data_IF_817127166333
#
_entry.id   IF_817127166333
#
_cell.length_a   1.000
_cell.length_b   1.000
_cell.length_c   1.000
_cell.angle_alpha   90.00
_cell.angle_beta   90.00
_cell.angle_gamma   90.00
#
_symmetry.space_group_name_H-M   'P 1'
#
loop_
_entity.id
_entity.type
_entity.pdbx_description
1 polymer ?
#
# COMPACT_ATOMS: atom_id res chain seq x y z
N UNK A 1 1.88 8.79 -14.93
CA UNK A 1 1.63 8.80 -13.97
C UNK A 1 1.53 7.44 -12.90
N UNK A 2 2.44 7.09 -11.95
CA UNK A 2 2.38 6.15 -11.16
C UNK A 2 1.51 6.05 -9.42
N UNK A 3 0.80 5.33 -9.12
CA UNK A 3 -0.10 5.51 -7.75
C UNK A 3 0.06 4.29 -6.81
N UNK A 4 1.10 4.66 -5.78
CA UNK A 4 1.94 3.71 -5.12
C UNK A 4 0.38 3.63 -3.90
N UNK A 5 0.13 2.50 -3.74
CA UNK A 5 -0.69 2.66 -2.12
C UNK A 5 -0.31 1.40 -1.35
N UNK A 6 0.81 2.02 -0.28
CA UNK A 6 1.56 1.33 0.24
C UNK A 6 0.64 1.31 1.98
N UNK A 7 1.53 0.52 2.75
CA UNK A 7 0.54 0.34 4.60
C UNK A 7 0.61 -0.56 5.04
N UNK A 8 0.15 -0.79 5.89
CA UNK A 8 -0.45 -2.00 6.87
C UNK A 8 -1.35 -3.14 6.65
N UNK A 9 -1.20 -4.01 6.73
CA UNK A 9 -2.29 -5.67 6.16
C UNK A 9 -3.80 -5.05 6.77
N UNK A 10 -4.72 -5.27 6.05
CA UNK A 10 -6.34 -5.49 6.44
C UNK A 10 -6.68 -3.49 5.99
N UNK A 11 -5.91 -2.64 5.94
CA UNK A 11 -6.44 -1.18 5.71
C UNK A 11 -7.24 -0.76 4.44
N UNK A 12 -7.52 -1.94 3.53
CA UNK A 12 -8.38 -1.76 2.31
C UNK A 12 -7.92 -1.21 0.86
N UNK A 13 -6.50 -1.25 1.40
CA UNK A 13 -5.80 -1.10 0.26
C UNK A 13 -6.28 -1.36 -1.39
N UNK A 14 -6.71 -2.57 -1.19
CA UNK A 14 -7.09 -3.04 -2.83
C UNK A 14 -8.67 -2.73 -2.89
N UNK A 15 -9.28 -2.30 -2.24
CA UNK A 15 -10.74 -1.88 -2.67
C UNK A 15 -10.46 -0.40 -3.02
N UNK A 16 -9.23 0.61 -2.27
CA UNK A 16 -9.50 1.84 -2.81
C UNK A 16 -9.22 1.37 -4.29
N UNK A 17 -7.80 1.01 -4.11
CA UNK A 17 -7.34 0.59 -5.61
C UNK A 17 -8.34 0.40 -6.66
N UNK A 18 -8.90 -0.46 -6.57
CA UNK A 18 -10.06 -1.04 -7.31
C UNK A 18 -10.97 0.27 -7.85
N UNK A 19 -11.54 0.92 -7.07
CA UNK A 19 -12.28 2.09 -6.62
C UNK A 19 -11.73 3.27 -7.37
N UNK A 20 -10.35 3.25 -7.83
CA UNK A 20 -9.46 4.56 -8.83
C UNK A 20 -9.31 4.06 -9.88
N UNK A 21 -9.36 2.26 -9.67
CA UNK A 21 -9.50 1.74 -11.23
C UNK A 21 -11.15 1.78 -12.04
N UNK A 22 -11.93 1.67 -11.12
CA UNK A 22 -13.40 2.17 -12.07
C UNK A 22 -13.53 3.54 -12.50
N UNK A 23 -12.65 4.49 -11.62
CA UNK A 23 -13.24 6.12 -11.63
C UNK A 23 -11.79 6.33 -12.66
N UNK A 24 -11.11 6.17 -13.20
CA UNK A 24 -9.63 6.15 -13.77
C UNK A 24 -9.34 5.78 -15.30
N UNK A 25 -9.89 4.25 -15.01
CA UNK A 25 -9.58 3.62 -16.17
C UNK A 25 -8.11 2.75 -16.25
N UNK A 26 -7.25 3.27 -14.85
CA UNK A 26 -5.77 3.01 -14.67
C UNK A 26 -5.74 1.26 -14.78
N UNK A 27 -4.44 1.05 -15.34
CA UNK A 27 -4.04 -0.09 -14.84
C UNK A 27 -3.42 -0.45 -13.20
N UNK A 28 -3.95 -1.41 -12.80
CA UNK A 28 -3.79 -1.88 -11.67
C UNK A 28 -2.25 -3.25 -11.50
N UNK A 29 -1.92 -3.08 -10.60
CA UNK A 29 -1.19 -4.18 -9.82
C UNK A 29 -1.33 -4.39 -8.33
N UNK A 30 -1.31 -5.89 -8.37
CA UNK A 30 -1.61 -6.25 -6.86
C UNK A 30 0.06 -6.77 -6.05
N UNK A 31 0.77 -5.69 -5.17
CA UNK A 31 2.25 -6.52 -5.28
C UNK A 31 1.65 -8.06 -4.02
N UNK A 32 0.68 -8.46 -3.55
CA UNK A 32 0.16 -9.54 -3.21
C UNK A 32 0.28 -10.55 -4.16
N UNK A 33 -0.31 -10.23 -5.13
CA UNK A 33 -0.25 -11.56 -6.14
C UNK A 33 1.23 -11.11 -7.06
N UNK A 34 2.06 -10.80 -6.88
CA UNK A 34 3.43 -10.34 -7.30
C UNK A 34 4.69 -11.50 -6.43
N UNK A 35 4.06 -11.26 -5.19
CA UNK A 35 5.08 -12.32 -4.29
C UNK A 35 4.39 -13.65 -4.42
N UNK A 36 3.39 -13.94 -4.87
CA UNK A 36 2.73 -15.18 -4.62
C UNK A 36 3.00 -16.09 -6.20
N UNK A 37 3.29 -14.85 -7.07
CA UNK A 37 4.03 -15.80 -8.22
C UNK A 37 5.53 -15.59 -7.96
N UNK A 38 6.54 -15.04 -7.68
CA UNK A 38 8.41 -14.84 -7.42
C UNK A 38 8.09 -16.35 -6.42
N UNK A 39 7.08 -16.30 -5.09
CA UNK A 39 7.21 -17.74 -4.37
C UNK A 39 6.81 -19.35 -5.36
N UNK A 40 5.66 -19.05 -6.13
CA UNK A 40 5.11 -20.30 -6.87
C UNK A 40 6.31 -20.45 -8.37
N UNK A 41 6.84 -19.49 -8.93
CA UNK A 41 7.76 -19.49 -10.34
C UNK A 41 9.16 -20.02 -9.61
N UNK A 42 9.37 -20.91 -8.29
CA UNK A 42 10.60 -20.70 -7.84
C UNK A 42 11.77 -19.61 -8.09
N UNK A 43 11.43 -18.38 -8.23
CA UNK A 43 12.75 -17.61 -8.23
C UNK A 43 13.33 -17.62 -6.98
N UNK A 44 14.31 -17.50 -7.39
CA UNK A 44 15.55 -17.65 -6.00
C UNK A 44 15.31 -17.32 -4.53
N UNK A 45 14.62 -18.63 -3.71
CA UNK A 45 14.76 -18.38 -1.90
C UNK A 45 13.67 -17.20 -1.01
N UNK A 46 12.84 -17.16 -2.21
CA UNK A 46 11.52 -16.43 -1.82
C UNK A 46 10.82 -17.37 -0.64
N UNK A 47 10.57 -18.51 -0.63
CA UNK A 47 10.14 -19.25 0.16
C UNK A 47 9.79 -18.95 1.83
N UNK A 48 11.01 -19.05 2.00
CA UNK A 48 11.38 -18.41 3.46
C UNK A 48 11.43 -17.36 4.34
N UNK A 49 11.33 -16.28 3.29
CA UNK A 49 11.14 -14.80 3.65
C UNK A 49 10.23 -14.02 4.53
N UNK A 50 10.57 -13.74 5.22
CA UNK A 50 9.98 -12.88 5.85
C UNK A 50 8.94 -11.79 5.09
N UNK A 51 8.13 -10.73 6.04
CA UNK A 51 7.79 -9.65 5.16
C UNK A 51 8.69 -8.37 4.80
N UNK A 52 9.30 -8.39 5.36
CA UNK A 52 10.70 -7.18 5.25
C UNK A 52 11.69 -7.88 4.18
N UNK A 53 12.34 -9.21 4.28
CA UNK A 53 13.53 -9.55 3.45
C UNK A 53 12.61 -9.58 2.02
N UNK A 54 11.09 -10.32 1.97
CA UNK A 54 10.63 -10.23 0.77
C UNK A 54 9.86 -8.74 0.48
N UNK A 55 9.90 -7.44 1.30
CA UNK A 55 9.70 -6.50 0.52
C UNK A 55 11.03 -5.66 -0.10
N UNK A 56 12.29 -6.17 0.47
CA UNK A 56 13.49 -6.14 -0.11
C UNK A 56 13.81 -6.83 -1.47
N UNK A 57 13.19 -7.86 -1.52
CA UNK A 57 13.66 -8.62 -2.44
C UNK A 57 12.76 -8.28 -3.96
N UNK A 58 11.65 -8.20 -3.73
CA UNK A 58 10.57 -7.24 -4.87
C UNK A 58 10.45 -6.12 -5.30
N UNK A 59 11.40 -5.33 -4.39
CA UNK A 59 11.43 -3.73 -4.95
C UNK A 59 12.15 -3.62 -5.95
N UNK A 60 13.15 -3.92 -6.38
CA UNK A 60 13.86 -3.87 -7.40
C UNK A 60 13.29 -4.04 -8.90
N UNK A 61 12.68 -4.94 -8.60
CA UNK A 61 11.34 -5.25 -10.00
C UNK A 61 10.30 -4.54 -9.64
N UNK A 62 9.96 -4.12 -9.20
CA UNK A 62 8.77 -3.05 -8.99
C UNK A 62 9.27 -1.63 -9.36
N UNK A 63 10.17 -1.28 -8.78
CA UNK A 63 10.76 -0.12 -9.42
C UNK A 63 11.11 -0.23 -10.58
N UNK A 64 11.71 -1.39 -11.05
CA UNK A 64 11.54 -1.34 -12.73
C UNK A 64 10.17 -1.58 -13.11
N UNK A 65 9.01 -2.21 -12.72
CA UNK A 65 8.08 -2.25 -13.62
C UNK A 65 7.38 -0.47 -13.61
N UNK A 66 7.54 0.49 -12.40
CA UNK A 66 7.12 1.68 -12.59
C UNK A 66 8.23 2.54 -13.45
N UNK A 67 9.64 2.49 -13.34
CA UNK A 67 10.13 2.68 -14.49
C UNK A 67 9.59 3.15 -16.06
N UNK A 68 9.08 1.63 -16.32
CA UNK A 68 8.54 1.52 -17.99
C UNK A 68 7.63 1.49 -17.88
N UNK A 69 6.43 1.99 -16.79
CA UNK A 69 5.31 2.53 -17.43
C UNK A 69 5.12 3.96 -17.32
N UNK A 70 6.29 4.74 -16.56
CA UNK A 70 6.54 6.29 -16.42
C UNK A 70 7.36 6.32 -18.08
N UNK A 71 8.18 5.73 -18.69
CA UNK A 71 8.81 5.66 -19.79
C UNK A 71 7.71 5.37 -20.74
N UNK A 72 6.79 4.70 -20.53
CA UNK A 72 5.73 4.03 -21.69
C UNK A 72 4.37 5.36 -21.78
N UNK A 73 4.38 6.08 -21.03
CA UNK A 73 3.90 6.98 -20.87
C UNK A 73 2.14 6.59 -19.91
N UNK A 74 1.90 5.17 -19.72
CA UNK A 74 1.20 4.75 -18.76
C UNK A 74 0.76 5.40 -17.98
N UNK A 75 -0.68 5.51 -16.99
CA UNK A 75 -0.96 5.16 -15.65
C UNK A 75 -1.28 4.25 -15.35
N UNK A 76 -0.61 3.90 -13.89
CA UNK A 76 -1.10 2.54 -13.28
C UNK A 76 -0.33 2.85 -11.49
N UNK A 77 -1.16 1.77 -11.36
CA UNK A 77 -1.76 2.17 -10.05
C UNK A 77 -0.86 0.67 -9.39
N UNK A 78 0.20 0.72 -7.77
CA UNK A 78 0.41 -0.60 -7.83
C UNK A 78 0.04 -0.38 -6.17
N UNK A 79 -0.60 -1.36 -5.53
CA UNK A 79 -1.03 -1.97 -4.59
C UNK A 79 0.13 -3.18 -3.81
N UNK A 80 -0.05 -2.74 -2.30
CA UNK A 80 0.17 -4.05 -1.00
C UNK A 80 1.31 -3.32 -0.33
N UNK A 81 1.36 -4.50 0.82
CA UNK A 81 2.25 -3.89 1.75
C UNK A 81 3.93 -4.11 1.80
N UNK A 82 4.15 -4.34 0.42
CA UNK A 82 5.38 -4.30 -0.30
C UNK A 82 6.17 -3.21 -0.91
N UNK A 83 5.62 -1.98 -0.76
CA UNK A 83 6.13 -0.80 -0.97
C UNK A 83 7.25 -0.44 0.00
N UNK A 84 8.35 -0.19 0.45
CA UNK A 84 9.09 0.59 0.97
C UNK A 84 8.78 2.07 1.27
N UNK A 85 8.71 2.61 2.72
CA UNK A 85 8.64 4.37 2.35
C UNK A 85 9.11 5.04 2.08
N UNK A 86 10.47 4.61 2.18
CA UNK A 86 11.82 4.85 1.57
C UNK A 86 11.86 4.87 0.07
N UNK A 87 10.55 4.53 -0.73
CA UNK A 87 10.34 4.55 -2.10
C UNK A 87 10.87 5.53 -3.09
N UNK A 88 11.12 6.72 -2.14
CA UNK A 88 11.58 7.69 -3.37
C UNK A 88 13.04 7.50 -3.56
N UNK A 89 13.87 6.87 -3.09
CA UNK A 89 15.73 6.81 -3.20
C UNK A 89 15.52 5.83 -4.58
N UNK A 90 14.66 5.18 -5.14
CA UNK A 90 15.03 4.66 -6.22
C UNK A 90 14.76 5.30 -7.47
N UNK A 91 14.20 6.49 -7.13
CA UNK A 91 14.21 6.71 -8.51
C UNK A 91 14.70 8.64 -8.93
N UNK A 92 14.54 8.83 -9.95
CA UNK A 92 15.22 10.27 -10.73
C UNK A 92 14.19 11.18 -10.18
N UNK A 93 14.52 12.22 -9.84
CA UNK A 93 13.61 13.99 -9.63
C UNK A 93 12.72 14.16 -10.78
N UNK A 94 13.20 13.59 -12.17
CA UNK A 94 12.10 13.83 -13.46
C UNK A 94 10.63 12.21 -12.83
N UNK A 95 11.50 11.07 -12.40
CA UNK A 95 10.09 10.42 -12.05
C UNK A 95 9.69 10.97 -10.86
N UNK A 96 10.00 11.02 -9.64
CA UNK A 96 9.65 11.64 -8.74
C UNK A 96 8.31 12.41 -8.74
N UNK A 97 8.02 13.18 -10.01
CA UNK A 97 7.20 14.29 -10.56
C UNK A 97 5.67 13.58 -11.04
N UNK A 98 6.04 12.17 -11.60
CA UNK A 98 5.18 11.69 -11.71
C UNK A 98 4.58 10.05 -10.49
N UNK A 99 5.14 10.12 -9.84
CA UNK A 99 5.05 9.34 -9.23
C UNK A 99 3.74 9.82 -7.81
N UNK A 100 2.95 8.94 -7.71
CA UNK A 100 2.16 9.55 -6.06
C UNK A 100 2.76 8.51 -5.58
N UNK A 101 2.93 8.68 -3.87
CA UNK A 101 2.45 7.64 -2.72
C UNK A 101 1.55 7.80 -1.53
N UNK A 102 0.97 6.73 -1.23
CA UNK A 102 0.24 6.65 -0.24
C UNK A 102 -0.03 5.91 0.77
N UNK A 103 -0.43 5.78 2.13
CA UNK A 103 0.41 5.04 3.03
C UNK A 103 -1.04 4.82 3.97
N UNK A 104 -1.33 3.72 3.96
CA UNK A 104 -2.63 3.53 4.61
C UNK A 104 -2.27 2.60 5.35
N UNK A 105 -2.46 3.33 6.88
CA UNK A 105 -2.43 2.46 8.56
C UNK A 105 -3.90 2.22 9.22
N UNK A 106 -3.78 1.81 10.03
CA UNK A 106 -5.11 1.67 11.41
C UNK A 106 -4.60 2.35 12.62
N UNK A 107 -5.17 3.17 13.07
CA UNK A 107 -4.69 3.75 14.93
C UNK A 107 -5.41 2.19 15.66
N UNK A 108 -4.36 1.87 16.54
CA UNK A 108 -4.57 0.66 17.73
C UNK A 108 -5.56 0.93 17.90
N UNK A 109 -6.45 1.96 18.70
CA UNK A 109 -7.83 2.20 19.41
C UNK A 109 -8.65 1.70 17.83
N UNK A 110 -8.74 1.92 16.91
CA UNK A 110 -9.44 1.47 16.18
C UNK A 110 -9.26 -0.12 15.95
N UNK A 111 -7.92 -0.86 15.58
CA UNK A 111 -7.79 -1.92 15.50
C UNK A 111 -8.66 -2.81 16.22
N UNK A 112 -8.14 -2.72 18.05
CA UNK A 112 -8.44 -3.15 18.84
C UNK A 112 -9.95 -3.20 19.06
N UNK A 113 -10.57 -2.05 18.62
CA UNK A 113 -12.55 -1.61 18.73
C UNK A 113 -13.03 -2.61 17.38
N UNK A 114 -12.64 -2.68 16.12
CA UNK A 114 -13.37 -3.23 15.26
C UNK A 114 -12.60 -4.69 14.64
N UNK A 115 -11.90 -5.18 15.82
CA UNK A 115 -11.41 -6.79 14.95
C UNK A 115 -12.34 -7.68 14.45
N UNK A 116 -13.70 -7.64 15.01
CA UNK A 116 -14.75 -8.56 14.29
C UNK A 116 -14.74 -8.09 13.02
N UNK A 117 -14.92 -7.13 12.54
CA UNK A 117 -15.25 -5.99 11.62
C UNK A 117 -14.08 -6.08 10.38
N UNK A 118 -12.69 -5.92 11.16
CA UNK A 118 -11.66 -5.95 10.16
C UNK A 118 -11.31 -7.74 9.57
N UNK A 119 -11.81 -8.53 10.86
CA UNK A 119 -11.99 -10.20 10.58
C UNK A 119 -12.80 -10.22 9.39
N UNK A 120 -13.99 -9.89 9.45
CA UNK A 120 -15.08 -10.44 8.87
C UNK A 120 -15.13 -9.64 7.36
N UNK A 121 -14.11 -8.42 7.24
CA UNK A 121 -13.84 -8.27 6.05
C UNK A 121 -12.39 -8.30 5.17
N UNK A 122 -11.55 -9.36 5.82
CA UNK A 122 -10.44 -9.71 5.10
C UNK A 122 -9.89 -10.83 4.35
N UNK A 123 -11.82 -11.28 3.98
CA UNK A 123 -11.31 -12.34 2.94
C UNK A 123 -12.74 -11.83 2.19
N UNK A 124 -13.44 -10.73 1.76
CA UNK A 124 -14.21 -10.35 0.85
C UNK A 124 -13.29 -10.04 -0.55
N UNK A 125 -12.20 -9.32 -0.74
CA UNK A 125 -10.98 -9.39 -1.63
C UNK A 125 -10.54 -9.96 -2.02
N UNK A 126 -9.44 -11.22 -1.40
CA UNK A 126 -8.66 -12.39 -1.50
C UNK A 126 -9.34 -12.97 -0.63
N UNK A 127 -9.01 -14.31 -1.31
CA UNK A 127 -9.85 -15.66 -0.14
C UNK A 127 -8.17 -15.86 0.20
N UNK A 128 -7.99 -15.60 1.49
CA UNK A 128 -6.69 -15.65 2.50
C UNK A 128 -7.28 -17.35 3.26
N UNK A 129 -6.18 -17.82 2.85
CA UNK A 129 -6.30 -19.45 3.22
C UNK A 129 -6.31 -20.10 4.34
N UNK A 130 -5.12 -19.38 5.26
CA UNK A 130 -4.35 -19.49 6.32
C UNK A 130 -4.13 -18.39 6.82
N UNK A 131 -4.68 -16.97 7.08
CA UNK A 131 -4.07 -16.05 7.60
C UNK A 131 -5.09 -15.73 9.23
N UNK A 132 -4.76 -16.25 10.01
CA UNK A 132 -5.54 -16.31 11.51
C UNK A 132 -4.49 -14.78 11.46
N UNK A 133 -5.62 -14.19 12.02
CA UNK A 133 -5.79 -12.31 12.09
C UNK A 133 -5.07 -12.43 13.64
N UNK A 134 -3.44 -11.72 13.64
CA UNK A 134 -2.99 -11.86 15.23
C UNK A 134 -3.18 -10.10 15.01
N UNK A 135 -3.92 -9.59 16.10
CA UNK A 135 -4.15 -8.58 17.12
C UNK A 135 -2.99 -7.59 17.20
N UNK A 136 -1.97 -8.21 17.61
CA UNK A 136 -0.93 -7.64 18.23
C UNK A 136 0.28 -7.35 16.79
N UNK A 137 -0.01 -7.91 16.21
CA UNK A 137 0.85 -8.42 14.80
C UNK A 137 0.53 -6.71 14.23
N UNK A 138 -1.40 -7.10 13.78
CA UNK A 138 -1.46 -5.67 12.97
C UNK A 138 -1.20 -4.42 13.68
N UNK A 139 -1.71 -4.51 15.09
CA UNK A 139 -1.16 -3.15 15.66
C UNK A 139 0.42 -2.41 15.67
N UNK A 140 1.40 -3.77 16.16
CA UNK A 140 2.84 -3.44 15.78
C UNK A 140 3.03 -3.27 14.27
N UNK A 141 2.79 -3.50 13.15
CA UNK A 141 2.74 -3.41 11.93
C UNK A 141 1.85 -2.25 11.44
N UNK A 142 1.03 -1.79 11.46
CA UNK A 142 0.62 -0.35 11.37
C UNK A 142 1.41 0.73 12.38
N UNK A 143 1.73 0.41 13.30
CA UNK A 143 2.20 1.95 13.82
C UNK A 143 3.89 1.83 12.90
N UNK A 144 5.11 0.68 13.26
CA UNK A 144 5.87 0.66 12.24
C UNK A 144 5.40 1.40 11.17
N UNK A 145 4.92 1.19 10.42
CA UNK A 145 4.56 2.13 9.29
C UNK A 145 4.30 3.45 9.44
N UNK A 146 3.04 3.88 10.16
CA UNK A 146 3.24 5.24 10.37
C UNK A 146 4.54 5.79 11.17
N UNK A 147 5.12 5.40 11.64
CA UNK A 147 6.37 5.82 12.13
C UNK A 147 7.51 5.95 11.06
N UNK A 148 7.72 4.62 9.97
CA UNK A 148 8.49 4.75 9.26
C UNK A 148 7.71 5.95 8.13
N UNK A 149 6.85 6.92 8.06
CA UNK A 149 5.97 7.66 7.21
C UNK A 149 6.45 9.00 7.81
N UNK A 150 6.62 9.07 8.60
CA UNK A 150 6.83 10.16 9.61
C UNK A 150 8.18 10.46 9.52
N UNK A 151 9.21 9.52 9.70
CA UNK A 151 10.55 9.51 9.64
C UNK A 151 10.87 10.43 8.01
N UNK A 152 10.59 9.12 7.35
CA UNK A 152 10.88 9.77 5.76
C UNK A 152 10.00 10.77 4.90
N UNK A 153 9.49 11.68 5.78
CA UNK A 153 8.45 12.70 5.45
C UNK A 153 7.40 11.97 4.38
N UNK A 154 7.21 11.00 4.46
CA UNK A 154 6.24 10.24 3.35
C UNK A 154 4.60 10.57 3.63
N UNK A 155 3.91 10.72 3.09
CA UNK A 155 2.33 11.19 3.34
C UNK A 155 1.43 9.87 3.20
N UNK A 156 0.74 9.84 4.72
CA UNK A 156 -0.22 8.46 5.14
C UNK A 156 -1.45 8.82 5.28
N UNK A 157 -2.19 8.08 5.87
CA UNK A 157 -3.51 8.08 6.26
C UNK A 157 -3.99 7.44 7.00
N UNK A 158 -4.36 7.84 8.64
CA UNK A 158 -4.65 7.06 9.75
C UNK A 158 -6.31 6.45 9.52
N UNK A 159 -6.75 5.61 10.16
CA UNK A 159 -8.15 5.06 9.98
C UNK A 159 -8.04 5.24 11.71
N UNK A 160 -8.81 6.12 12.45
CA UNK A 160 -8.53 6.45 13.88
C UNK A 160 -10.40 6.21 14.48
N UNK A 161 -11.46 6.33 13.51
CA UNK A 161 -12.55 6.57 13.73
C UNK A 161 -13.82 5.80 13.13
N UNK A 162 -13.61 6.37 11.90
CA UNK A 162 -14.61 5.16 11.17
C UNK A 162 -14.22 4.34 9.72
N UNK A 163 -14.39 3.49 9.36
CA UNK A 163 -13.63 2.56 8.08
C UNK A 163 -15.01 3.42 6.76
N UNK A 164 -14.94 4.24 6.41
CA UNK A 164 -15.66 4.84 5.40
C UNK A 164 -14.58 4.57 3.90
N UNK A 165 -14.75 3.81 2.85
CA UNK A 165 -14.54 3.60 2.00
C UNK A 165 -14.39 4.68 0.88
N UNK A 166 -15.26 5.51 0.98
CA UNK A 166 -15.48 6.33 -0.34
C UNK A 166 -14.75 7.68 0.28
N UNK A 167 -14.57 8.36 1.92
CA UNK A 167 -14.05 9.24 2.34
C UNK A 167 -12.51 8.94 1.93
N UNK A 168 -11.89 7.36 2.10
CA UNK A 168 -10.74 6.93 1.53
C UNK A 168 -10.01 7.16 0.34
N UNK A 169 -10.82 7.13 -0.25
CA UNK A 169 -10.88 7.26 -1.79
C UNK A 169 -10.53 8.35 -2.44
N UNK A 170 -11.59 9.51 -1.63
CA UNK A 170 -11.44 10.75 -2.14
C UNK A 170 -10.08 11.74 -1.28
N UNK A 171 -9.60 10.91 -0.12
CA UNK A 171 -8.11 10.88 0.66
C UNK A 171 -7.29 11.06 -0.27
N UNK A 172 -7.21 9.76 -0.59
CA UNK A 172 -5.91 8.93 -1.88
C UNK A 172 -6.23 10.29 -3.13
N UNK A 173 -7.59 10.29 -3.77
CA UNK A 173 -7.58 11.03 -4.77
C UNK A 173 -7.20 12.43 -4.43
N UNK A 174 -7.26 13.34 -3.13
CA UNK A 174 -6.42 14.62 -3.05
C UNK A 174 -4.71 14.73 -3.22
N UNK A 175 -4.07 13.24 -3.02
CA UNK A 175 -2.63 13.39 -2.94
C UNK A 175 -2.60 13.05 -4.58
N UNK A 176 -3.06 12.25 -5.04
CA UNK A 176 -3.26 12.23 -6.33
C UNK A 176 -3.03 13.69 -7.07
N UNK A 177 -4.19 14.68 -6.78
CA UNK A 177 -4.09 16.02 -7.46
C UNK A 177 -2.29 16.78 -7.19
N UNK A 178 -2.50 16.74 -5.12
CA UNK A 178 -1.85 18.02 -4.99
C UNK A 178 -0.86 16.65 -4.19
N UNK A 179 0.77 16.74 -5.20
CA UNK A 179 1.60 15.70 -4.95
C UNK A 179 2.69 16.54 -3.55
N UNK A 180 2.20 17.64 -3.21
CA UNK A 180 3.27 18.23 -2.15
C UNK A 180 2.15 18.85 -0.87
N UNK A 181 1.13 17.82 -0.04
CA UNK A 181 0.24 18.58 0.76
C UNK A 181 1.07 18.95 1.55
N UNK A 182 0.49 20.30 2.31
CA UNK A 182 0.81 20.71 3.42
C UNK A 182 1.29 20.13 4.96
N UNK A 183 0.13 18.98 4.67
CA UNK A 183 0.26 18.24 6.10
C UNK A 183 0.54 16.78 5.49
N UNK A 184 1.39 15.86 5.93
CA UNK A 184 1.99 15.11 5.62
C UNK A 184 0.98 13.77 6.02
N UNK A 185 -0.38 13.92 7.10
CA UNK A 185 -1.28 13.14 7.22
C UNK A 185 -2.61 13.15 7.28
N UNK A 186 -3.47 12.52 7.05
CA UNK A 186 -4.96 12.72 7.20
C UNK A 186 -5.59 11.77 8.15
N UNK A 187 -6.32 11.63 9.42
CA UNK A 187 -7.20 11.26 10.10
C UNK A 187 -8.47 11.44 9.76
N UNK A 188 -8.88 9.77 9.30
CA UNK A 188 -10.07 9.75 9.00
C UNK A 188 -10.99 9.13 10.19
#
# INVERSE_FOLDING_TARGET
>A
MVVLIGGSSHVGKTMVARKLVERHGWECVSLDFLKNAFQKAGIEDCADLDDVQMRHRMWPFVAEIISQALASGRNLILEGCYIPVEWKESFSEAQLKEIRAVFIVMSESYIRSHMDEIARYSNVVEKRTDDVLDIERLVRCSADFKEDCLENGTFYIEIDWEYDTDSLVDAVESVIEDPDPAEKGIIL
#
